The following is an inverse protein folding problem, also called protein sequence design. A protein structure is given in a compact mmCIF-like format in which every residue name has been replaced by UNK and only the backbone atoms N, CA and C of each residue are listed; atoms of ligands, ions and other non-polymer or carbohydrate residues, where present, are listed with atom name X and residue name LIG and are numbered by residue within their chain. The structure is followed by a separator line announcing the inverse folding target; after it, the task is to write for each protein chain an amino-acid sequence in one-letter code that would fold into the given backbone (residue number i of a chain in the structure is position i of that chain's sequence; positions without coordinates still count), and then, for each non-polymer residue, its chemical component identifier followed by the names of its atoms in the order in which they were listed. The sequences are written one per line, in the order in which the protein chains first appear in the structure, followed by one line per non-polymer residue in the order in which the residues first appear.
data_IF_424987528942
#
_entry.id   IF_424987528942
#
_cell.length_a   1.000
_cell.length_b   1.000
_cell.length_c   1.000
_cell.angle_alpha   90.00
_cell.angle_beta   90.00
_cell.angle_gamma   90.00
#
_symmetry.space_group_name_H-M   'P 1'
#
loop_
_entity.id
_entity.type
_entity.pdbx_description
1 polymer ?
#
# COMPACT_ATOMS: atom_id res chain seq x y z
N UNK A 1 13.68 4.17 14.42
CA UNK A 1 13.06 2.65 13.99
C UNK A 1 13.61 2.77 12.89
N UNK A 2 13.61 1.35 12.27
CA UNK A 2 14.27 0.91 11.28
C UNK A 2 13.01 0.68 10.16
N UNK A 3 13.20 0.15 9.57
CA UNK A 3 11.85 -0.24 8.18
C UNK A 3 11.42 -1.96 8.60
N UNK A 4 12.49 -2.48 9.48
CA UNK A 4 12.47 -4.22 10.16
C UNK A 4 11.37 -3.73 11.44
N UNK A 5 11.72 -3.24 11.62
CA UNK A 5 11.16 -2.61 13.17
C UNK A 5 9.74 -2.06 13.09
N UNK A 6 9.39 -1.24 11.97
CA UNK A 6 8.27 -0.37 11.69
C UNK A 6 7.39 -1.87 10.80
N UNK A 7 8.11 -2.93 10.07
CA UNK A 7 7.14 -3.95 9.94
C UNK A 7 6.79 -5.02 10.75
N UNK A 8 7.81 -4.97 11.84
CA UNK A 8 7.79 -5.71 12.88
C UNK A 8 6.54 -4.96 13.91
N UNK A 9 6.40 -3.58 14.47
CA UNK A 9 5.19 -3.36 14.50
C UNK A 9 3.78 -3.57 14.38
N UNK A 10 3.86 -3.05 12.58
CA UNK A 10 2.77 -3.36 12.07
C UNK A 10 1.65 -5.04 12.43
N UNK A 11 3.03 -6.12 11.79
CA UNK A 11 2.76 -7.51 12.82
C UNK A 11 1.96 -7.56 13.81
N UNK A 12 2.59 -6.93 14.80
CA UNK A 12 2.32 -7.25 16.17
C UNK A 12 1.08 -6.39 16.76
N UNK A 13 0.59 -5.37 15.55
CA UNK A 13 -0.68 -4.51 15.51
C UNK A 13 -2.09 -5.73 14.68
N UNK A 14 -1.17 -5.80 13.54
CA UNK A 14 -2.22 -6.86 13.37
C UNK A 14 -2.94 -8.24 14.09
N UNK A 15 -1.77 -8.82 14.76
CA UNK A 15 -1.66 -10.10 15.81
C UNK A 15 -2.53 -9.59 16.70
N UNK A 16 -2.27 -8.56 17.41
CA UNK A 16 -3.74 -8.01 18.48
C UNK A 16 -5.19 -7.39 17.97
N UNK A 17 -4.79 -7.45 17.09
CA UNK A 17 -6.51 -7.38 16.12
C UNK A 17 -7.12 -8.85 15.62
N UNK A 18 -6.41 -10.05 16.29
CA UNK A 18 -7.13 -11.26 15.68
C UNK A 18 -6.33 -11.95 14.74
N UNK A 19 -5.04 -11.48 14.25
CA UNK A 19 -4.56 -11.75 12.84
C UNK A 19 -4.67 -13.48 12.63
N UNK A 20 -5.45 -13.93 12.22
CA UNK A 20 -5.35 -15.75 11.82
C UNK A 20 -4.70 -16.19 10.47
N UNK A 21 -3.52 -17.00 10.67
CA UNK A 21 -3.29 -17.69 9.14
C UNK A 21 -3.55 -19.16 9.04
N UNK A 22 -4.91 -19.40 8.56
CA UNK A 22 -5.23 -21.02 8.43
C UNK A 22 -4.13 -21.85 7.52
N UNK A 23 -3.38 -23.02 7.64
CA UNK A 23 -2.92 -23.36 6.76
C UNK A 23 -3.70 -23.88 5.68
N UNK A 24 -2.68 -23.88 4.16
CA UNK A 24 -3.53 -23.74 3.04
C UNK A 24 -4.19 -22.90 2.50
N UNK A 25 -4.86 -21.36 2.91
CA UNK A 25 -5.65 -20.37 2.59
C UNK A 25 -5.02 -19.14 2.32
N UNK A 26 -4.79 -19.35 1.03
CA UNK A 26 -4.57 -18.39 0.57
C UNK A 26 -5.17 -16.64 0.71
N UNK A 27 -5.17 -15.61 1.11
CA UNK A 27 -5.87 -14.19 1.51
C UNK A 27 -6.71 -15.05 2.12
N UNK A 28 -6.57 -15.31 3.17
CA UNK A 28 -7.96 -15.93 3.98
C UNK A 28 -8.57 -14.39 4.94
N UNK A 29 -9.71 -14.64 5.15
CA UNK A 29 -10.18 -12.93 5.56
C UNK A 29 -9.23 -12.64 6.55
N UNK A 30 -9.01 -11.34 6.55
CA UNK A 30 -8.41 -10.30 7.99
C UNK A 30 -8.82 -9.25 8.39
N UNK A 31 -8.70 -9.28 9.80
CA UNK A 31 -9.62 -8.05 10.50
C UNK A 31 -8.87 -6.89 10.56
N UNK A 32 -7.61 -6.97 9.92
CA UNK A 32 -6.83 -5.56 9.57
C UNK A 32 -5.52 -6.44 8.61
N UNK A 33 -5.36 -5.14 8.05
CA UNK A 33 -3.84 -5.63 7.11
C UNK A 33 -2.87 -4.95 7.43
N UNK A 34 -1.89 -4.45 7.38
CA UNK A 34 -0.72 -3.35 7.33
C UNK A 34 0.20 -3.51 6.38
N UNK A 35 0.09 -2.69 5.32
CA UNK A 35 1.31 -2.74 4.15
C UNK A 35 2.29 -1.54 4.54
N UNK A 36 3.55 -2.05 4.88
CA UNK A 36 4.76 -0.59 4.47
C UNK A 36 4.95 -0.52 3.24
N UNK A 37 4.16 0.61 2.70
CA UNK A 37 4.21 0.96 1.05
C UNK A 37 5.30 1.73 0.46
N UNK A 38 6.45 2.62 1.70
CA UNK A 38 7.33 3.09 1.47
C UNK A 38 8.12 3.47 2.53
N UNK A 39 9.50 3.65 3.00
CA UNK A 39 10.15 4.31 3.89
C UNK A 39 11.21 4.88 3.73
N UNK A 40 10.74 6.26 3.80
CA UNK A 40 12.11 7.68 3.70
C UNK A 40 12.81 6.88 2.56
N UNK A 41 12.23 6.81 0.99
CA UNK A 41 12.96 6.37 0.29
C UNK A 41 13.70 5.51 0.06
N UNK A 42 14.24 4.21 1.23
CA UNK A 42 15.16 3.29 1.28
C UNK A 42 14.61 1.91 0.45
N UNK A 43 15.63 1.82 -0.12
CA UNK A 43 15.24 0.52 -1.22
C UNK A 43 16.03 -0.45 -0.87
N UNK A 44 15.37 -1.49 -0.67
CA UNK A 44 15.57 -2.71 -0.20
C UNK A 44 14.53 -3.99 -0.96
N UNK A 45 15.46 -5.31 -0.89
CA UNK A 45 15.15 -6.56 -1.58
C UNK A 45 15.01 -7.33 -0.63
N UNK A 46 14.61 -7.62 0.68
CA UNK A 46 15.01 -8.89 1.60
C UNK A 46 13.77 -9.68 1.80
N UNK A 47 13.98 -11.04 1.94
CA UNK A 47 12.82 -11.95 1.29
C UNK A 47 11.61 -11.52 2.48
N UNK A 48 11.89 -10.84 3.72
CA UNK A 48 10.91 -10.54 4.41
C UNK A 48 10.26 -8.77 4.05
N UNK A 49 10.86 -8.43 3.79
CA UNK A 49 10.53 -6.93 3.01
C UNK A 49 10.71 -6.02 1.99
N UNK A 50 9.75 -6.04 1.35
CA UNK A 50 10.73 -5.07 -0.37
C UNK A 50 9.92 -3.66 -0.27
N UNK A 51 10.78 -2.35 -0.89
CA UNK A 51 10.40 -1.51 -0.20
C UNK A 51 10.97 -1.10 -1.30
N UNK A 52 10.02 0.15 -2.11
CA UNK A 52 8.99 0.36 -1.82
C UNK A 52 8.24 -1.09 -2.22
N UNK A 53 6.88 -1.02 -1.81
CA UNK A 53 5.83 -2.55 -2.10
C UNK A 53 5.87 -3.05 -3.28
N UNK A 54 6.42 -3.78 -3.40
CA UNK A 54 6.30 -4.49 -5.02
C UNK A 54 5.56 -4.61 -6.01
N UNK A 55 4.26 -4.32 -5.35
CA UNK A 55 2.81 -4.06 -6.14
C UNK A 55 2.01 -3.15 -5.97
N UNK A 56 2.41 -2.02 -5.09
CA UNK A 56 1.64 -0.99 -4.83
C UNK A 56 1.44 -0.16 -6.10
N UNK A 57 2.21 -0.11 -7.29
CA UNK A 57 1.94 0.38 -8.63
C UNK A 57 1.03 -0.21 -9.22
N UNK A 58 0.17 -1.21 -9.04
CA UNK A 58 -0.57 -2.09 -9.59
C UNK A 58 -2.35 -1.81 -9.25
N UNK A 59 -2.16 -1.04 -8.25
CA UNK A 59 -3.55 -0.80 -6.79
C UNK A 59 -3.94 0.55 -7.01
N UNK A 60 -5.15 0.59 -7.10
CA UNK A 60 -5.73 1.86 -6.81
C UNK A 60 -6.27 2.18 -5.53
N UNK A 61 -6.23 1.52 -5.11
CA UNK A 61 -6.87 1.41 -3.45
C UNK A 61 -5.70 2.03 -2.41
N UNK A 62 -4.01 1.87 -2.86
CA UNK A 62 -3.04 2.24 -2.71
C UNK A 62 -2.70 3.68 -3.21
N UNK A 63 -2.82 3.47 -4.48
CA UNK A 63 -2.40 4.85 -5.17
C UNK A 63 -2.76 6.04 -4.80
N UNK A 64 -4.46 5.86 -5.02
CA UNK A 64 -5.49 7.04 -5.26
C UNK A 64 -5.48 7.75 -3.77
N UNK A 65 -5.91 7.10 -2.38
CA UNK A 65 -4.75 7.31 -1.09
C UNK A 65 -3.65 8.07 -0.91
N UNK A 66 -2.97 7.79 -1.47
CA UNK A 66 -1.40 8.35 -1.35
C UNK A 66 -1.28 9.45 -2.02
N UNK A 67 -2.17 9.64 -3.16
CA UNK A 67 -2.21 10.43 -3.79
C UNK A 67 -2.24 12.08 -3.01
N UNK A 68 -3.69 11.31 -2.46
CA UNK A 68 -4.39 12.13 -1.18
C UNK A 68 -3.21 12.77 -0.10
N UNK A 69 -3.02 12.32 0.48
CA UNK A 69 -1.81 12.37 1.78
C UNK A 69 -0.63 12.84 1.12
N UNK A 70 0.18 12.30 -0.08
CA UNK A 70 1.60 12.50 -0.50
C UNK A 70 1.62 12.72 -1.80
N UNK A 71 1.00 13.70 -2.35
CA UNK A 71 1.28 14.25 -3.77
C UNK A 71 2.02 14.47 -4.52
N UNK A 72 3.56 14.82 -3.90
CA UNK A 72 4.20 14.64 -4.31
C UNK A 72 5.65 13.29 -4.47
N UNK A 73 4.92 12.48 -3.92
CA UNK A 73 5.16 11.35 -4.15
C UNK A 73 5.87 10.81 -5.42
N UNK A 74 6.99 10.10 -5.94
CA UNK A 74 7.31 9.61 -7.03
C UNK A 74 7.96 8.07 -6.88
N UNK A 75 7.36 7.19 -8.34
CA UNK A 75 8.14 5.91 -8.00
C UNK A 75 9.56 5.98 -8.01
N UNK A 76 10.31 5.38 -7.64
CA UNK A 76 11.64 4.71 -8.10
C UNK A 76 12.13 4.99 -9.24
N UNK A 77 11.21 5.07 -10.65
CA UNK A 77 11.80 5.28 -11.99
C UNK A 77 11.27 6.49 -12.38
N UNK A 78 10.44 7.26 -11.51
CA UNK A 78 10.25 8.86 -11.50
C UNK A 78 8.94 9.06 -12.01
N UNK A 79 8.23 7.85 -12.01
CA UNK A 79 6.55 8.40 -12.38
C UNK A 79 6.07 8.65 -10.80
N UNK A 80 4.81 9.87 -11.54
CA UNK A 80 4.17 10.33 -10.76
C UNK A 80 3.18 9.43 -10.21
N UNK A 81 2.58 9.75 -8.71
CA UNK A 81 1.14 8.70 -8.35
C UNK A 81 -0.02 8.93 -9.50
N UNK A 82 -0.19 10.69 -10.65
CA UNK A 82 -0.99 10.76 -11.38
C UNK A 82 -1.25 9.60 -12.31
N UNK A 83 0.42 9.53 -13.08
CA UNK A 83 1.03 8.27 -14.02
C UNK A 83 0.80 7.07 -13.63
N UNK A 84 0.59 6.75 -12.28
CA UNK A 84 0.67 5.57 -12.17
C UNK A 84 -0.96 5.21 -11.74
N UNK A 85 -1.80 6.19 -11.23
CA UNK A 85 -3.24 5.99 -11.72
C UNK A 85 -3.87 5.55 -12.70
N UNK A 86 -3.31 6.33 -13.61
CA UNK A 86 -3.83 6.04 -15.00
C UNK A 86 -3.26 5.00 -15.71
N UNK A 87 -2.46 4.65 -15.14
CA UNK A 87 -1.55 3.05 -15.88
C UNK A 87 -2.79 2.56 -15.79
N UNK A 88 -3.49 2.36 -14.21
CA UNK A 88 -4.13 0.79 -13.27
C UNK A 88 -4.90 1.47 -14.07
N UNK A 89 -5.59 2.08 -13.97
CA UNK A 89 -7.05 2.82 -14.51
C UNK A 89 -7.26 2.08 -15.85
N UNK A 90 -6.19 2.27 -16.98
CA UNK A 90 -5.82 1.33 -18.47
C UNK A 90 -6.13 0.18 -18.26
N UNK A 91 -5.01 -0.29 -17.55
CA UNK A 91 -5.04 -1.95 -17.60
C UNK A 91 -5.92 -2.76 -16.67
N UNK A 92 -6.46 -2.19 -15.62
CA UNK A 92 -7.52 -2.92 -14.49
C UNK A 92 -8.70 -2.18 -14.56
N UNK A 93 -9.39 -1.37 -15.44
CA UNK A 93 -10.57 -0.80 -15.57
C UNK A 93 -11.81 -1.50 -14.49
N UNK A 94 -11.71 -2.85 -13.98
CA UNK A 94 -12.26 -2.88 -12.81
C UNK A 94 -12.16 -2.80 -11.76
N UNK A 95 -10.89 -2.44 -11.09
CA UNK A 95 -11.10 -1.58 -9.97
C UNK A 95 -11.25 -0.10 -10.10
N UNK A 96 -12.77 0.02 -8.77
CA UNK A 96 -13.17 1.03 -8.67
C UNK A 96 -12.95 1.46 -6.99
N UNK A 97 -12.39 2.68 -7.19
CA UNK A 97 -11.93 3.78 -6.08
C UNK A 97 -13.50 4.31 -5.59
N UNK A 98 -14.22 4.22 -4.37
CA UNK A 98 -15.09 5.28 -4.06
C UNK A 98 -14.34 6.12 -2.85
N UNK A 99 -14.50 7.40 -2.94
CA UNK A 99 -13.44 7.85 -2.04
C UNK A 99 -14.74 8.42 -1.05
N UNK A 100 -15.20 8.14 0.14
CA UNK A 100 -15.86 8.89 1.11
C UNK A 100 -15.72 9.75 1.44
N UNK A 101 -14.63 10.72 1.13
CA UNK A 101 -14.92 12.58 1.39
C UNK A 101 -15.25 13.01 -0.10
N UNK A 102 -16.31 13.28 0.33
CA UNK A 102 -16.60 14.12 -0.98
C UNK A 102 -16.09 15.97 -0.54
N UNK A 103 -15.57 16.18 -1.27
CA UNK A 103 -14.78 17.79 -1.87
C UNK A 103 -16.06 18.40 -0.94
N UNK A 104 -15.38 18.97 0.11
CA UNK A 104 -16.06 20.22 1.32
C UNK A 104 -14.82 20.72 1.90
N UNK A 105 -13.89 20.99 1.48
CA UNK A 105 -13.21 22.49 1.96
C UNK A 105 -12.66 23.49 0.81
N UNK A 106 -13.44 24.33 0.77
CA UNK A 106 -13.11 25.51 0.15
C UNK A 106 -12.29 26.50 1.20
#
# INVERSE_FOLDING_TARGET
MSPDELLALCQRIENAYGRIRPVGVVNAPRTLDLDVIDYEGVRQTVPHLILPHPRMHQRLFVLVPMRDVCPDWHFPDGRSLQTLIAEVEKKSPEQQIRLHFSKNMA
#
